data_IF_162488077966
#
_entry.id   IF_162488077966
#
_cell.length_a   1.000
_cell.length_b   1.000
_cell.length_c   1.000
_cell.angle_alpha   90.00
_cell.angle_beta   90.00
_cell.angle_gamma   90.00
#
_symmetry.space_group_name_H-M   'P 1'
#
loop_
_entity.id
_entity.type
_entity.pdbx_description
1 polymer ?
#
# COMPACT_ATOMS: atom_id res chain seq x y z
N UNK A 1 -9.89 5.52 -8.78
CA UNK A 1 -8.36 5.91 -8.56
C UNK A 1 -7.91 7.11 -8.85
N UNK A 2 -7.51 8.21 -8.75
CA UNK A 2 -7.46 9.82 -9.19
C UNK A 2 -5.72 9.16 -9.70
N UNK A 3 -5.30 10.24 -10.89
CA UNK A 3 -4.15 9.69 -11.19
C UNK A 3 -2.80 10.05 -10.57
N UNK A 4 -3.37 10.48 -9.60
CA UNK A 4 -2.05 11.08 -8.32
C UNK A 4 -2.00 9.99 -7.67
N UNK A 5 -3.24 8.84 -7.67
CA UNK A 5 -2.65 7.94 -6.76
C UNK A 5 -2.01 7.09 -7.43
N UNK A 6 -2.47 6.58 -9.10
CA UNK A 6 -1.53 5.52 -9.64
C UNK A 6 -0.33 5.94 -9.57
N UNK A 7 0.39 7.43 -9.76
CA UNK A 7 1.80 7.97 -10.34
C UNK A 7 2.31 7.93 -8.60
N UNK A 8 1.95 7.90 -7.69
CA UNK A 8 2.24 7.54 -6.14
C UNK A 8 2.52 6.14 -5.86
N UNK A 9 1.77 4.94 -6.39
CA UNK A 9 1.66 3.37 -6.12
C UNK A 9 2.96 3.15 -7.03
N UNK A 10 3.51 3.87 -7.90
CA UNK A 10 4.27 3.31 -8.85
C UNK A 10 5.79 3.54 -8.52
N UNK A 11 5.56 5.00 -7.79
CA UNK A 11 6.68 5.09 -6.85
C UNK A 11 6.88 4.72 -5.64
N UNK A 12 6.06 4.05 -5.05
CA UNK A 12 6.34 3.10 -3.71
C UNK A 12 6.79 1.47 -4.56
N UNK A 13 6.22 0.82 -5.42
CA UNK A 13 6.36 0.05 -5.75
C UNK A 13 7.95 -0.24 -6.38
N UNK A 14 8.43 1.37 -7.30
CA UNK A 14 10.28 1.34 -7.40
C UNK A 14 10.61 1.41 -6.03
N UNK A 15 10.49 2.28 -5.27
CA UNK A 15 11.08 2.31 -3.72
C UNK A 15 11.45 0.57 -3.05
N UNK A 16 10.57 -0.10 -3.34
CA UNK A 16 10.06 -1.45 -2.67
C UNK A 16 11.42 -2.10 -3.69
N UNK A 17 11.09 -2.31 -4.88
CA UNK A 17 12.34 -2.76 -5.30
C UNK A 17 13.43 -2.35 -5.29
N UNK A 18 13.90 -0.96 -5.04
CA UNK A 18 15.12 -0.56 -5.08
C UNK A 18 15.93 -1.19 -3.06
N UNK A 19 14.70 -1.74 -2.58
CA UNK A 19 14.80 -1.88 -1.02
C UNK A 19 14.97 -1.06 -0.34
N UNK A 20 14.20 0.33 -0.73
CA UNK A 20 14.64 1.82 -0.08
C UNK A 20 12.93 1.45 0.77
N UNK A 21 12.71 1.07 1.72
CA UNK A 21 11.87 0.56 2.65
C UNK A 21 11.15 1.91 3.44
N UNK A 22 12.27 2.75 3.78
CA UNK A 22 11.67 4.28 4.69
C UNK A 22 11.14 4.80 3.32
N UNK A 23 10.85 5.29 2.15
CA UNK A 23 10.62 5.81 1.20
C UNK A 23 9.16 5.47 0.94
N UNK A 24 9.11 3.94 0.46
CA UNK A 24 7.88 3.42 0.02
C UNK A 24 6.86 3.35 1.19
N UNK A 25 7.72 2.99 2.86
CA UNK A 25 6.38 3.31 4.31
C UNK A 25 5.98 4.47 4.04
N UNK A 26 6.81 5.44 3.97
CA UNK A 26 6.53 7.18 4.01
C UNK A 26 5.16 7.79 3.27
N UNK A 27 5.89 7.18 1.76
CA UNK A 27 4.48 7.11 0.89
C UNK A 27 3.01 6.53 0.72
N UNK A 28 3.36 5.33 1.33
CA UNK A 28 2.06 4.22 1.05
C UNK A 28 1.33 5.25 2.78
N UNK A 29 2.39 5.48 3.67
CA UNK A 29 1.14 5.70 4.74
C UNK A 29 0.41 6.91 4.61
N UNK A 30 1.14 7.89 3.47
CA UNK A 30 0.45 8.87 3.39
C UNK A 30 -0.72 8.80 2.43
N UNK A 31 -0.67 7.92 1.49
CA UNK A 31 -1.80 7.72 0.42
C UNK A 31 -3.27 6.65 1.59
N UNK A 32 -2.56 5.55 2.37
CA UNK A 32 -3.76 5.03 2.87
C UNK A 32 -4.43 6.21 4.00
N UNK A 33 -3.92 7.22 4.60
CA UNK A 33 -4.52 7.94 5.27
C UNK A 33 -5.41 9.03 4.54
N UNK A 34 -5.42 9.26 3.14
CA UNK A 34 -5.65 10.17 2.29
C UNK A 34 -7.13 8.85 1.39
N UNK A 35 -6.86 7.13 1.68
CA UNK A 35 -7.83 6.77 0.58
C UNK A 35 -8.96 6.45 1.75
N UNK A 36 -10.06 6.78 0.92
CA UNK A 36 -11.36 6.81 1.94
C UNK A 36 -12.26 5.72 1.51
N UNK A 37 -11.84 4.78 0.58
CA UNK A 37 -12.30 3.29 0.76
C UNK A 37 -11.25 2.38 1.36
N UNK A 38 -11.88 1.31 1.62
CA UNK A 38 -11.34 -0.33 2.73
C UNK A 38 -10.57 -0.75 1.04
N UNK A 39 -11.04 -1.14 -0.43
CA UNK A 39 -10.11 -1.40 -1.41
C UNK A 39 -9.20 -0.73 -1.68
N UNK A 40 -8.99 0.77 -1.67
CA UNK A 40 -8.44 1.32 -2.03
C UNK A 40 -7.09 0.97 -1.21
N UNK A 41 -7.35 1.25 0.26
CA UNK A 41 -6.42 0.74 1.04
C UNK A 41 -5.74 -0.69 0.96
N UNK A 42 -6.35 -1.60 1.07
CA UNK A 42 -6.18 -3.04 0.44
C UNK A 42 -5.11 -3.02 -0.89
N UNK A 43 -5.52 -2.29 -1.70
CA UNK A 43 -4.48 -2.54 -2.79
C UNK A 43 -3.20 -1.73 -2.57
N UNK A 44 -3.31 -0.84 -1.29
CA UNK A 44 -1.90 0.41 -0.94
C UNK A 44 -1.15 -0.77 -0.34
N UNK A 45 -1.94 -1.62 0.80
CA UNK A 45 -0.77 -2.42 1.52
C UNK A 45 -0.39 -3.75 0.72
N UNK A 46 -1.18 -4.33 -0.38
CA UNK A 46 -0.28 -5.17 -1.13
C UNK A 46 1.15 -5.02 -1.62
N UNK A 47 0.72 -3.66 -2.14
CA UNK A 47 2.35 -3.01 -2.59
C UNK A 47 3.50 -2.97 -2.08
N UNK A 48 3.27 -2.96 -0.30
CA UNK A 48 4.23 -2.98 0.66
C UNK A 48 4.18 -4.64 0.81
N UNK A 49 3.75 -5.44 -0.03
CA UNK A 49 4.34 -6.82 0.32
C UNK A 49 3.25 -7.29 1.36
N UNK A 50 3.68 -9.00 1.71
CA UNK A 50 2.94 -9.47 2.88
C UNK A 50 2.69 -9.16 4.27
N UNK A 51 4.35 -8.70 4.58
CA UNK A 51 4.10 -8.12 5.81
C UNK A 51 3.25 -6.71 6.25
N UNK A 52 2.66 -6.12 5.06
CA UNK A 52 2.07 -5.29 5.32
C UNK A 52 0.34 -5.28 5.26
N UNK A 53 0.58 -6.25 4.61
CA UNK A 53 -1.37 -5.92 5.08
C UNK A 53 -2.19 -7.41 5.65
N UNK A 54 -2.31 -6.94 6.62
CA UNK A 54 -2.46 -7.44 7.80
C UNK A 54 -3.26 -8.95 8.08
N UNK A 55 -3.15 -9.88 8.75
CA UNK A 55 -3.61 -11.24 8.35
C UNK A 55 -4.99 -11.26 8.34
N UNK A 56 -5.14 -11.92 7.08
CA UNK A 56 -6.92 -12.26 6.66
C UNK A 56 -6.86 -13.72 7.42
N UNK A 57 -7.28 -13.32 9.09
CA UNK A 57 -7.68 -14.34 9.57
C UNK A 57 -8.90 -15.28 8.84
N UNK A 58 -8.81 -15.97 8.99
CA UNK A 58 -9.59 -16.87 8.46
C UNK A 58 -10.37 -17.69 9.42
N UNK A 59 -11.82 -16.83 9.62
CA UNK A 59 -12.58 -17.14 10.94
C UNK A 59 -13.16 -18.19 10.31
N UNK A 60 -13.11 -19.14 11.00
CA UNK A 60 -13.33 -20.75 11.04
C UNK A 60 -14.54 -20.86 11.41
N UNK A 61 -15.83 -20.65 10.48
CA UNK A 61 -17.10 -21.34 11.34
C UNK A 61 -17.39 -22.73 10.73
#
# INVERSE_FOLDING_TARGET
MRDQTRESVRRIEKAVRAGDYATALADARRLYRDATAEAERAELLAVLGPRAVPPTTPTRG
#
